data_IF_154543603538
#
_entry.id   IF_154543603538
#
_cell.length_a   1.000
_cell.length_b   1.000
_cell.length_c   1.000
_cell.angle_alpha   90.00
_cell.angle_beta   90.00
_cell.angle_gamma   90.00
#
_symmetry.space_group_name_H-M   'P 1'
#
loop_
_entity.id
_entity.type
_entity.pdbx_description
1 polymer ?
#
# COMPACT_ATOMS: atom_id res chain seq x y z
N UNK A 1 -25.32 6.71 0.53
CA UNK A 1 -26.70 6.47 1.16
C UNK A 1 -26.04 5.96 2.45
N UNK A 2 -26.85 6.42 3.48
CA UNK A 2 -26.07 6.49 4.95
C UNK A 2 -24.87 5.43 5.47
N UNK A 3 -25.80 3.96 4.97
CA UNK A 3 -24.56 2.87 5.86
C UNK A 3 -23.72 3.00 4.81
N UNK A 4 -23.47 3.56 3.71
CA UNK A 4 -22.39 3.28 2.66
C UNK A 4 -21.18 4.31 3.39
N UNK A 5 -21.95 5.45 3.43
CA UNK A 5 -21.00 6.96 3.63
C UNK A 5 -20.51 6.90 5.27
N UNK A 6 -20.89 6.09 5.54
CA UNK A 6 -20.69 5.47 7.50
C UNK A 6 -19.69 4.60 7.42
N UNK A 7 -19.57 3.42 6.37
CA UNK A 7 -18.53 2.46 6.46
C UNK A 7 -17.69 3.32 6.09
N UNK A 8 -17.63 4.08 5.00
CA UNK A 8 -16.24 4.67 4.06
C UNK A 8 -15.73 5.59 5.30
N UNK A 9 -16.38 6.46 6.13
CA UNK A 9 -15.85 7.25 7.04
C UNK A 9 -15.63 6.23 8.05
N UNK A 10 -16.12 5.37 8.89
CA UNK A 10 -14.91 4.30 9.61
C UNK A 10 -13.88 3.89 9.18
N UNK A 11 -13.75 3.78 7.62
CA UNK A 11 -12.26 3.07 7.02
C UNK A 11 -10.96 4.03 6.97
N UNK A 12 -11.67 5.48 6.73
CA UNK A 12 -11.26 6.90 7.34
C UNK A 12 -10.29 6.76 8.27
N UNK A 13 -11.46 7.03 9.50
CA UNK A 13 -10.65 6.69 10.75
C UNK A 13 -9.74 6.06 10.97
N UNK A 14 -9.66 4.48 10.78
CA UNK A 14 -9.02 3.44 10.94
C UNK A 14 -7.24 3.97 10.21
N UNK A 15 -7.78 4.59 9.16
CA UNK A 15 -6.43 4.42 8.26
C UNK A 15 -5.77 6.00 8.84
N UNK A 16 -6.46 7.05 9.05
CA UNK A 16 -5.91 8.14 9.72
C UNK A 16 -5.30 7.52 11.33
N UNK A 17 -6.12 6.85 12.26
CA UNK A 17 -5.33 6.75 13.65
C UNK A 17 -4.31 5.56 12.80
N UNK A 18 -4.13 4.90 12.05
CA UNK A 18 -2.65 3.87 11.50
C UNK A 18 -1.69 4.93 10.96
N UNK A 19 -2.09 6.38 11.11
CA UNK A 19 -1.35 7.15 10.42
C UNK A 19 -1.39 7.22 8.83
N UNK A 20 -2.30 6.50 8.26
CA UNK A 20 -2.34 6.72 6.89
C UNK A 20 -3.60 7.94 6.18
N UNK A 21 -3.00 8.82 5.37
CA UNK A 21 -3.97 9.74 4.61
C UNK A 21 -4.03 10.02 3.56
N UNK A 22 -5.14 10.05 2.47
CA UNK A 22 -5.54 10.42 1.49
C UNK A 22 -5.92 11.15 1.07
N UNK A 23 -5.18 12.24 0.03
CA UNK A 23 -5.75 13.80 -0.44
C UNK A 23 -7.14 13.78 -1.25
N UNK A 24 -7.71 12.15 -1.65
CA UNK A 24 -8.49 11.79 -2.72
C UNK A 24 -9.27 10.79 -2.08
N UNK A 25 -10.31 10.99 -1.91
CA UNK A 25 -11.38 9.52 -2.01
C UNK A 25 -12.05 9.85 -3.19
N UNK A 26 -11.86 8.71 -4.55
CA UNK A 26 -12.43 8.45 -5.25
C UNK A 26 -13.68 7.82 -5.56
N UNK A 27 -14.92 7.77 -5.88
CA UNK A 27 -16.19 7.12 -6.13
C UNK A 27 -16.24 6.50 -7.11
N UNK A 28 -16.51 5.14 -7.27
CA UNK A 28 -16.78 4.50 -8.76
C UNK A 28 -18.09 5.36 -9.25
N UNK A 29 -18.97 5.51 -8.36
CA UNK A 29 -20.36 6.15 -9.04
C UNK A 29 -20.18 7.57 -9.71
N UNK A 30 -18.92 8.33 -9.22
CA UNK A 30 -18.87 9.45 -9.65
C UNK A 30 -17.89 9.19 -11.21
N UNK A 31 -17.53 8.03 -11.30
CA UNK A 31 -17.00 7.68 -12.53
C UNK A 31 -18.01 7.57 -13.75
N UNK A 32 -18.71 6.68 -13.02
CA UNK A 32 -20.03 6.10 -13.96
C UNK A 32 -20.59 7.38 -14.25
N UNK A 33 -21.09 8.06 -13.32
CA UNK A 33 -22.49 9.22 -13.63
C UNK A 33 -21.15 10.45 -14.60
N UNK A 34 -20.25 10.32 -14.44
CA UNK A 34 -19.37 11.80 -15.19
C UNK A 34 -19.12 11.08 -16.93
N UNK A 35 -20.29 9.60 -17.25
CA UNK A 35 -19.57 9.12 -18.42
C UNK A 35 -18.44 9.11 -18.84
N UNK A 36 -17.76 8.49 -18.03
CA UNK A 36 -15.78 8.12 -18.29
C UNK A 36 -15.90 6.72 -18.73
N UNK A 37 -17.03 5.76 -18.00
CA UNK A 37 -16.90 4.58 -18.80
C UNK A 37 -16.94 4.81 -20.63
N UNK A 38 -18.60 4.99 -20.51
CA UNK A 38 -18.58 5.28 -21.87
C UNK A 38 -17.50 5.90 -22.68
N UNK A 39 -17.08 6.76 -22.34
CA UNK A 39 -15.73 7.66 -23.13
C UNK A 39 -14.90 6.86 -23.24
N UNK A 40 -14.56 5.78 -22.60
CA UNK A 40 -12.89 5.41 -22.71
C UNK A 40 -13.58 3.84 -23.67
N UNK A 41 -14.62 3.56 -23.44
CA UNK A 41 -15.56 2.55 -24.77
C UNK A 41 -15.69 2.58 -25.73
N UNK A 42 -16.22 3.59 -25.90
CA UNK A 42 -16.16 4.66 -27.28
C UNK A 42 -14.68 5.20 -27.93
N UNK A 43 -14.09 5.34 -27.36
CA UNK A 43 -12.14 5.45 -27.93
C UNK A 43 -11.67 3.65 -28.41
N UNK A 44 -12.04 2.59 -27.44
CA UNK A 44 -11.52 1.08 -27.67
C UNK A 44 -12.74 0.99 -28.75
N UNK A 45 -13.42 1.26 -29.29
CA UNK A 45 -14.62 0.74 -30.89
C UNK A 45 -13.75 1.33 -31.62
N UNK A 46 -13.04 2.30 -31.43
CA UNK A 46 -12.33 3.18 -32.46
C UNK A 46 -11.25 2.25 -32.97
N UNK A 47 -10.76 1.45 -32.05
CA UNK A 47 -9.68 0.53 -32.20
C UNK A 47 -9.59 -0.51 -32.53
N UNK A 48 -8.68 -1.76 -32.97
CA UNK A 48 -9.01 -2.92 -33.65
C UNK A 48 -8.90 -4.14 -32.16
N UNK A 49 -8.81 -3.54 -31.08
CA UNK A 49 -8.55 -4.19 -29.61
C UNK A 49 -10.07 -4.40 -29.34
N UNK A 50 -11.42 -3.85 -29.50
CA UNK A 50 -12.75 -4.73 -29.10
C UNK A 50 -13.11 -4.53 -30.23
N UNK A 51 -14.20 -6.04 -29.77
CA UNK A 51 -15.21 -6.34 -30.90
C UNK A 51 -16.42 -7.53 -30.37
N UNK A 52 -17.54 -7.03 -31.08
CA UNK A 52 -18.64 -7.77 -30.49
C UNK A 52 -18.50 -8.88 -30.65
N UNK A 53 -19.03 -9.70 -29.76
CA UNK A 53 -19.80 -11.30 -29.50
C UNK A 53 -20.65 -11.69 -28.97
N UNK A 54 -22.05 -12.50 -28.92
CA UNK A 54 -22.76 -12.57 -28.38
C UNK A 54 -23.52 -11.43 -28.07
N UNK A 55 -23.58 -10.21 -28.81
CA UNK A 55 -24.23 -8.74 -28.31
C UNK A 55 -23.07 -8.30 -26.70
N UNK A 56 -22.04 -8.99 -26.62
CA UNK A 56 -21.64 -8.49 -25.84
C UNK A 56 -20.49 -7.55 -26.94
N UNK A 57 -19.57 -6.79 -25.92
CA UNK A 57 -18.28 -6.36 -26.09
C UNK A 57 -17.44 -7.01 -25.48
N UNK A 58 -15.78 -7.58 -26.22
CA UNK A 58 -14.72 -8.02 -25.74
C UNK A 58 -13.68 -7.04 -25.65
N UNK A 59 -12.46 -7.11 -25.10
CA UNK A 59 -11.49 -6.49 -25.43
C UNK A 59 -10.48 -7.65 -25.47
N UNK A 60 -9.52 -7.65 -26.67
CA UNK A 60 -8.73 -8.49 -27.33
C UNK A 60 -7.36 -8.34 -26.35
N UNK A 61 -7.80 -8.95 -24.95
CA UNK A 61 -6.32 -8.95 -24.01
C UNK A 61 -5.66 -9.90 -24.15
N UNK A 62 -5.84 -10.67 -24.91
CA UNK A 62 -4.71 -12.11 -25.81
C UNK A 62 -3.83 -11.90 -26.44
N UNK A 63 -4.31 -10.86 -27.34
CA UNK A 63 -3.39 -10.29 -28.38
C UNK A 63 -2.10 -9.34 -27.36
N UNK A 64 -2.43 -9.28 -26.27
CA UNK A 64 -1.19 -8.55 -25.48
C UNK A 64 -0.13 -9.76 -24.07
N UNK A 65 -0.61 -10.72 -24.58
CA UNK A 65 -1.01 -11.83 -23.67
C UNK A 65 -1.50 -12.35 -22.27
N UNK A 66 -3.01 -11.99 -22.02
CA UNK A 66 -3.69 -12.08 -21.44
C UNK A 66 -4.16 -13.80 -21.68
N UNK A 67 -4.87 -14.46 -20.71
CA UNK A 67 -4.97 -15.78 -21.04
C UNK A 67 -6.44 -16.11 -21.95
N UNK A 68 -7.26 -15.00 -21.85
CA UNK A 68 -8.35 -14.84 -22.79
C UNK A 68 -8.68 -13.64 -23.14
N UNK A 69 -9.45 -13.42 -24.04
CA UNK A 69 -10.07 -12.08 -24.25
C UNK A 69 -11.47 -11.50 -23.20
N UNK A 70 -11.54 -10.23 -22.66
CA UNK A 70 -12.26 -10.28 -21.29
C UNK A 70 -13.64 -9.61 -21.86
N UNK A 71 -14.61 -9.37 -21.53
CA UNK A 71 -15.84 -8.51 -21.45
C UNK A 71 -15.37 -7.16 -20.74
N UNK A 72 -15.95 -6.64 -21.38
CA UNK A 72 -16.19 -5.20 -21.26
C UNK A 72 -17.35 -4.73 -20.58
N UNK A 73 -18.18 -5.02 -22.18
CA UNK A 73 -19.95 -4.82 -21.99
C UNK A 73 -20.72 -6.54 -22.00
N UNK A 74 -21.76 -6.45 -21.19
CA UNK A 74 -22.30 -7.33 -21.71
C UNK A 74 -23.56 -7.51 -21.89
N UNK A 75 -24.04 -8.52 -22.68
CA UNK A 75 -25.05 -8.63 -23.98
C UNK A 75 -26.04 -7.46 -23.16
N UNK A 76 -26.51 -7.26 -21.53
CA UNK A 76 -27.21 -6.69 -21.04
C UNK A 76 -27.22 -5.20 -20.68
N UNK A 77 -26.24 -4.59 -21.76
CA UNK A 77 -25.61 -3.10 -21.50
C UNK A 77 -24.85 -2.40 -20.24
N UNK A 78 -24.51 -3.59 -19.01
CA UNK A 78 -23.95 -3.24 -18.11
C UNK A 78 -22.59 -3.65 -17.91
N UNK A 79 -21.84 -2.12 -17.70
CA UNK A 79 -20.53 -2.63 -17.76
C UNK A 79 -19.88 -3.66 -16.74
N UNK A 80 -18.83 -4.12 -16.88
CA UNK A 80 -17.83 -4.58 -15.93
C UNK A 80 -16.78 -4.36 -15.54
N UNK A 81 -16.91 -4.95 -13.80
CA UNK A 81 -15.55 -4.26 -12.97
C UNK A 81 -14.38 -3.42 -14.21
N UNK A 82 -14.09 -4.78 -15.28
CA UNK A 82 -12.66 -4.33 -16.09
C UNK A 82 -12.67 -2.92 -16.83
N UNK A 83 -14.19 -2.92 -17.28
CA UNK A 83 -14.46 -1.76 -17.75
C UNK A 83 -14.52 -0.43 -17.25
N UNK A 84 -14.76 -0.60 -15.58
CA UNK A 84 -14.29 0.46 -14.69
C UNK A 84 -13.03 0.46 -14.39
N UNK A 85 -12.13 -0.59 -14.12
CA UNK A 85 -10.70 0.19 -13.92
C UNK A 85 -10.47 1.01 -15.58
N UNK A 86 -10.81 -0.22 -16.77
CA UNK A 86 -10.09 0.88 -17.56
C UNK A 86 -10.03 2.50 -17.87
N UNK A 87 -11.78 2.67 -17.25
CA UNK A 87 -12.05 4.37 -17.21
C UNK A 87 -11.14 4.73 -16.21
N UNK A 88 -10.97 4.52 -14.93
CA UNK A 88 -9.97 4.62 -14.35
C UNK A 88 -8.81 5.19 -14.19
N UNK A 89 -8.37 4.15 -14.95
CA UNK A 89 -6.74 3.95 -15.34
C UNK A 89 -6.82 5.33 -16.18
N UNK A 90 -7.50 5.24 -17.22
CA UNK A 90 -7.61 6.57 -18.29
C UNK A 90 -7.50 7.68 -17.74
N UNK A 91 -8.27 7.91 -16.60
CA UNK A 91 -9.20 9.12 -15.93
C UNK A 91 -7.51 9.37 -15.01
N UNK A 92 -6.93 8.30 -14.14
CA UNK A 92 -6.23 8.72 -13.56
C UNK A 92 -4.52 9.61 -14.17
N UNK A 93 -4.36 9.60 -15.31
CA UNK A 93 -3.39 9.38 -16.44
C UNK A 93 -3.59 10.52 -16.78
N UNK A 94 -4.92 11.23 -17.68
CA UNK A 94 -5.68 12.24 -17.95
C UNK A 94 -5.44 13.45 -16.98
N UNK A 95 -5.07 13.13 -15.77
CA UNK A 95 -4.85 14.22 -14.36
C UNK A 95 -3.40 14.97 -14.74
N UNK A 96 -2.97 14.68 -15.77
CA UNK A 96 -1.54 15.14 -16.07
C UNK A 96 -0.43 14.32 -15.17
N UNK A 97 -0.17 13.54 -14.39
CA UNK A 97 0.60 12.90 -13.62
C UNK A 97 1.63 11.83 -14.59
N UNK A 98 2.73 12.06 -14.45
CA UNK A 98 3.57 11.14 -15.56
C UNK A 98 3.94 9.48 -15.00
N UNK A 99 3.63 9.46 -13.76
CA UNK A 99 4.10 8.17 -13.17
C UNK A 99 2.72 7.53 -12.31
N UNK A 100 1.78 6.31 -12.40
CA UNK A 100 0.41 5.92 -11.91
C UNK A 100 1.13 4.48 -10.69
N UNK A 101 0.78 5.06 -9.76
CA UNK A 101 1.36 3.85 -8.53
C UNK A 101 0.19 2.98 -8.26
N UNK A 102 0.12 1.66 -8.84
CA UNK A 102 -0.90 1.06 -8.01
C UNK A 102 -0.13 0.10 -6.94
N UNK A 103 -1.13 -0.23 -5.89
CA UNK A 103 -0.74 -0.99 -5.12
C UNK A 103 -1.82 -2.38 -4.74
N UNK A 104 -1.48 -3.57 -5.18
CA UNK A 104 -2.66 -4.82 -5.03
C UNK A 104 -1.59 -5.83 -4.09
N UNK A 105 -2.73 -6.91 -4.25
CA UNK A 105 -2.16 -7.88 -3.53
C UNK A 105 -1.91 -8.77 -4.62
N UNK A 106 -0.79 -9.70 -4.02
CA UNK A 106 0.08 -10.66 -5.16
C UNK A 106 -0.79 -11.58 -5.80
N UNK A 107 -2.24 -11.50 -5.52
CA UNK A 107 -2.83 -12.51 -6.08
C UNK A 107 -3.84 -11.71 -7.64
N UNK A 108 -3.23 -10.41 -7.43
CA UNK A 108 -3.61 -9.91 -8.84
C UNK A 108 -2.68 -9.80 -9.55
N UNK A 109 -1.25 -10.78 -9.55
CA UNK A 109 -0.34 -10.70 -10.58
C UNK A 109 -1.04 -10.28 -12.13
N UNK A 110 -2.04 -11.56 -12.32
CA UNK A 110 -2.10 -11.80 -13.62
C UNK A 110 -3.43 -10.82 -14.04
N UNK A 111 -3.55 -9.68 -13.56
CA UNK A 111 -4.57 -8.93 -13.77
C UNK A 111 -3.94 -7.46 -14.36
N UNK A 112 -2.60 -7.92 -13.72
CA UNK A 112 -1.45 -6.28 -14.47
C UNK A 112 -1.12 -6.41 -16.16
N UNK A 113 -1.30 -7.71 -17.01
CA UNK A 113 -1.12 -7.77 -18.42
C UNK A 113 -2.49 -7.07 -18.78
N UNK A 114 -3.86 -7.00 -18.40
CA UNK A 114 -4.43 -6.54 -19.13
C UNK A 114 -4.52 -5.01 -19.36
N UNK A 115 -4.44 -4.68 -17.65
CA UNK A 115 -4.49 -3.18 -17.36
C UNK A 115 -3.88 -2.41 -18.56
N UNK A 116 -2.23 -2.73 -18.60
CA UNK A 116 -1.59 -2.40 -19.32
C UNK A 116 -1.73 -2.59 -20.62
N UNK A 117 -2.51 -3.09 -20.98
CA UNK A 117 -3.22 -3.74 -22.37
C UNK A 117 -4.16 -2.83 -22.79
N UNK A 118 -4.88 -2.22 -21.82
CA UNK A 118 -6.17 -1.48 -21.75
C UNK A 118 -5.74 -0.18 -22.12
N UNK A 119 -4.41 0.22 -21.27
CA UNK A 119 -3.59 1.27 -21.28
C UNK A 119 -3.64 1.70 -22.92
N UNK A 120 -2.36 0.82 -23.09
CA UNK A 120 -1.76 0.70 -24.70
C UNK A 120 -2.64 1.04 -25.89
N UNK A 121 -4.02 0.13 -25.45
CA UNK A 121 -5.50 -0.03 -26.63
C UNK A 121 -5.51 1.77 -26.52
N UNK A 122 -5.63 2.29 -25.08
CA UNK A 122 -6.27 3.85 -25.36
C UNK A 122 -5.23 4.69 -25.63
N UNK A 123 -4.47 4.22 -26.71
CA UNK A 123 -2.97 4.94 -26.80
C UNK A 123 -2.65 5.75 -25.52
N UNK A 124 -2.26 4.80 -24.74
CA UNK A 124 -1.29 5.47 -23.38
C UNK A 124 -0.44 5.15 -23.10
N UNK A 125 1.09 5.15 -22.50
CA UNK A 125 1.94 4.78 -22.39
C UNK A 125 2.12 3.39 -21.36
N UNK A 126 1.91 2.01 -21.24
CA UNK A 126 2.21 1.04 -20.44
C UNK A 126 2.89 1.44 -19.35
N UNK A 127 4.28 2.14 -19.57
CA UNK A 127 5.25 2.10 -18.73
C UNK A 127 4.54 3.22 -17.43
N UNK A 128 3.79 4.35 -17.96
CA UNK A 128 3.20 5.14 -17.15
C UNK A 128 2.80 4.24 -15.43
N UNK A 129 2.29 2.92 -16.09
CA UNK A 129 2.33 2.50 -14.87
C UNK A 129 3.00 1.60 -14.33
N UNK A 130 3.17 1.60 -12.83
CA UNK A 130 4.15 0.57 -11.63
C UNK A 130 2.52 0.13 -11.42
N UNK A 131 3.19 -1.26 -10.88
CA UNK A 131 2.22 -1.63 -10.35
C UNK A 131 2.89 -2.56 -8.96
N UNK A 132 2.82 -2.02 -7.50
CA UNK A 132 3.40 -2.94 -6.17
C UNK A 132 2.41 -4.02 -5.68
N UNK A 133 3.02 -5.28 -5.86
CA UNK A 133 2.41 -6.36 -5.50
C UNK A 133 2.95 -6.52 -3.76
N UNK A 134 1.91 -6.42 -3.21
CA UNK A 134 2.00 -6.69 -1.46
C UNK A 134 1.71 -7.88 -1.00
N UNK A 135 2.34 -8.67 -0.52
CA UNK A 135 2.13 -10.53 -0.06
C UNK A 135 0.85 -10.33 1.19
N UNK A 136 0.46 -11.71 1.30
CA UNK A 136 -0.80 -11.47 2.59
C UNK A 136 0.54 -11.44 3.62
N UNK A 137 0.19 -11.17 5.41
CA UNK A 137 0.57 -11.52 6.04
C UNK A 137 0.27 -11.71 6.77
N UNK A 138 0.51 -13.02 7.83
CA UNK A 138 0.15 -13.99 8.40
C UNK A 138 0.29 -13.73 9.92
N UNK A 139 -1.07 -13.88 10.89
CA UNK A 139 -0.66 -13.28 12.30
C UNK A 139 -0.54 -14.80 12.95
N UNK A 140 0.22 -14.56 14.02
CA UNK A 140 1.18 -15.44 15.12
C UNK A 140 0.54 -14.85 16.29
N UNK A 141 -0.07 -15.45 17.53
CA UNK A 141 0.06 -15.97 18.69
C UNK A 141 0.38 -17.06 19.62
N UNK A 142 0.56 -16.90 20.49
CA UNK A 142 1.41 -18.38 21.31
C UNK A 142 2.19 -19.29 20.11
N UNK A 143 2.54 -18.80 19.43
CA UNK A 143 3.26 -19.25 18.01
C UNK A 143 2.29 -20.48 17.10
N UNK A 144 1.17 -19.80 17.65
CA UNK A 144 0.19 -20.49 16.52
C UNK A 144 -0.15 -19.44 15.56
N UNK A 145 -0.86 -20.09 14.39
CA UNK A 145 -1.26 -19.00 13.30
C UNK A 145 -2.60 -18.58 13.58
N UNK A 146 -3.10 -17.64 13.66
CA UNK A 146 -4.77 -16.55 14.42
C UNK A 146 -5.39 -17.42 13.05
N UNK A 147 -6.78 -18.30 13.04
CA UNK A 147 -7.13 -18.34 12.14
C UNK A 147 -8.28 -17.11 11.72
N UNK A 148 -8.03 -16.91 10.53
CA UNK A 148 -9.21 -16.39 9.32
C UNK A 148 -10.29 -16.89 8.98
N UNK A 149 -11.49 -16.38 8.93
CA UNK A 149 -12.21 -17.86 8.01
C UNK A 149 -13.01 -16.63 7.69
N UNK A 150 -13.11 -16.37 6.34
CA UNK A 150 -14.06 -15.76 5.71
C UNK A 150 -15.43 -15.92 5.96
N UNK A 151 -15.78 -17.13 6.28
CA UNK A 151 -16.91 -17.56 5.94
C UNK A 151 -17.71 -17.99 7.70
N UNK A 152 -17.55 -17.31 8.60
CA UNK A 152 -17.59 -17.38 10.27
C UNK A 152 -17.58 -15.35 10.33
N UNK A 153 -16.79 -14.98 9.29
CA UNK A 153 -16.54 -13.27 9.80
C UNK A 153 -15.55 -13.05 10.95
N UNK A 154 -15.05 -14.12 11.09
CA UNK A 154 -13.59 -13.49 11.89
C UNK A 154 -12.37 -13.44 11.18
N UNK A 155 -12.61 -12.17 11.12
CA UNK A 155 -10.79 -11.91 10.92
C UNK A 155 -10.35 -10.70 12.04
N UNK A 156 -9.30 -10.62 11.47
CA UNK A 156 -8.71 -9.18 12.63
C UNK A 156 -9.00 -8.35 11.95
N UNK A 157 -9.20 -7.12 12.31
CA UNK A 157 -9.57 -5.97 11.68
C UNK A 157 -7.80 -5.04 12.02
N UNK A 158 -7.64 -4.19 11.01
CA UNK A 158 -6.82 -2.94 11.77
C UNK A 158 -6.66 -2.13 12.63
N UNK A 159 -8.01 -2.26 12.61
CA UNK A 159 -8.11 -1.57 14.46
C UNK A 159 -7.84 -2.62 15.20
N UNK A 160 -8.07 -3.80 15.39
CA UNK A 160 -7.87 -4.82 16.67
C UNK A 160 -6.16 -4.60 16.53
N UNK A 161 -6.12 -5.15 15.36
CA UNK A 161 -4.52 -5.39 15.36
C UNK A 161 -3.48 -3.61 15.93
N UNK A 162 -4.22 -2.39 15.89
CA UNK A 162 -3.48 -1.25 16.21
C UNK A 162 -4.15 -1.07 17.89
N UNK A 163 -5.48 -1.77 18.29
CA UNK A 163 -5.42 -1.61 19.71
C UNK A 163 -4.94 -2.66 20.41
N UNK A 164 -4.28 -3.77 19.85
CA UNK A 164 -3.84 -5.06 20.50
C UNK A 164 -2.02 -4.42 20.75
N UNK A 165 -1.29 -4.09 19.42
CA UNK A 165 0.08 -4.13 19.57
C UNK A 165 0.42 -2.31 18.85
N UNK A 166 -0.36 -1.55 19.43
CA UNK A 166 0.41 -0.11 19.06
C UNK A 166 0.23 0.14 17.36
N UNK A 167 -0.36 1.72 17.48
CA UNK A 167 0.25 2.08 15.84
C UNK A 167 1.61 1.62 15.60
N UNK A 168 2.54 2.10 16.13
CA UNK A 168 3.86 2.14 15.77
C UNK A 168 4.73 0.85 15.48
N UNK A 169 4.50 0.12 16.40
CA UNK A 169 4.71 -1.30 16.35
C UNK A 169 4.44 -1.97 14.98
N UNK A 170 2.58 -1.83 14.73
CA UNK A 170 2.38 -2.40 13.80
C UNK A 170 2.85 -1.94 12.59
N UNK A 171 3.03 -0.36 12.25
CA UNK A 171 3.41 0.27 11.00
C UNK A 171 5.08 -0.78 10.75
N UNK A 172 6.07 -0.15 11.99
CA UNK A 172 7.71 -0.68 11.75
C UNK A 172 7.59 -2.46 11.49
N UNK A 173 6.77 -3.41 11.71
CA UNK A 173 7.05 -4.59 11.43
C UNK A 173 6.55 -4.22 10.18
N UNK A 174 5.32 -4.20 9.51
CA UNK A 174 4.97 -3.82 7.60
C UNK A 174 6.29 -3.46 7.15
N UNK A 175 6.95 -2.46 7.87
CA UNK A 175 8.10 -1.74 6.59
C UNK A 175 9.24 -2.66 7.03
N UNK A 176 9.34 -3.85 7.87
CA UNK A 176 10.36 -4.17 7.84
C UNK A 176 11.34 -5.43 6.67
N UNK A 177 10.25 -5.47 6.17
CA UNK A 177 10.19 -6.95 5.28
C UNK A 177 9.53 -5.96 4.03
N UNK A 178 10.27 -6.83 2.77
CA UNK A 178 10.11 -6.24 1.50
C UNK A 178 8.67 -6.92 0.62
N UNK A 179 7.87 -5.74 0.22
CA UNK A 179 6.33 -6.11 0.11
C UNK A 179 5.99 -7.11 -0.24
N UNK A 180 6.66 -7.71 -1.20
CA UNK A 180 6.91 -8.98 -1.72
C UNK A 180 7.12 -9.81 -1.33
N UNK A 181 7.42 -10.03 0.25
CA UNK A 181 7.84 -11.36 0.65
C UNK A 181 6.75 -11.34 1.80
N UNK A 182 6.66 -12.84 2.34
CA UNK A 182 5.47 -13.23 2.78
C UNK A 182 5.85 -12.80 4.14
N UNK A 183 5.16 -12.60 5.25
CA UNK A 183 5.07 -11.81 6.17
C UNK A 183 4.52 -12.57 7.42
N UNK A 184 5.20 -13.22 8.39
CA UNK A 184 4.69 -13.58 9.81
C UNK A 184 4.76 -12.61 10.72
N UNK A 185 3.64 -12.10 10.79
CA UNK A 185 3.70 -11.06 12.41
C UNK A 185 3.26 -11.89 13.65
N UNK A 186 4.04 -11.88 14.21
CA UNK A 186 4.36 -12.03 15.73
C UNK A 186 3.39 -11.01 16.50
N UNK A 187 2.00 -11.31 17.52
CA UNK A 187 1.58 -10.37 17.66
C UNK A 187 1.88 -10.32 19.38
N UNK A 188 2.43 -10.95 19.87
CA UNK A 188 3.74 -11.32 21.24
C UNK A 188 4.90 -10.67 20.93
N UNK A 189 5.97 -11.12 20.65
CA UNK A 189 6.71 -10.17 19.88
C UNK A 189 6.38 -8.53 19.90
N UNK A 190 5.66 -8.47 18.88
CA UNK A 190 5.17 -7.11 18.53
C UNK A 190 4.64 -6.14 20.12
N UNK A 191 4.31 -6.71 21.04
CA UNK A 191 3.88 -6.32 22.29
C UNK A 191 4.86 -6.37 23.45
N UNK A 192 5.82 -7.31 23.37
CA UNK A 192 6.93 -7.59 24.18
C UNK A 192 7.86 -6.45 24.22
N UNK A 193 8.62 -6.40 25.69
CA UNK A 193 9.41 -5.23 25.94
C UNK A 193 11.07 -6.11 25.76
N UNK A 194 11.04 -6.62 24.88
CA UNK A 194 12.41 -7.47 24.96
C UNK A 194 13.41 -6.53 23.75
N UNK A 195 14.94 -7.18 23.82
CA UNK A 195 15.46 -6.30 22.68
C UNK A 195 15.57 -7.52 22.03
N UNK A 196 14.58 -8.62 21.68
CA UNK A 196 13.84 -9.32 20.30
C UNK A 196 13.11 -8.46 19.15
N UNK A 197 12.58 -7.62 20.35
CA UNK A 197 11.10 -6.42 19.43
C UNK A 197 11.82 -5.63 18.98
N UNK A 198 12.16 -5.09 17.46
CA UNK A 198 12.99 -4.26 17.28
C UNK A 198 12.54 -3.02 17.36
N UNK A 199 10.70 -2.87 17.50
CA UNK A 199 10.50 -1.80 17.98
C UNK A 199 10.94 -1.04 19.18
N UNK A 200 10.99 -1.96 20.53
CA UNK A 200 11.04 -1.69 21.63
C UNK A 200 12.80 -0.95 21.81
N UNK A 201 13.40 -2.06 20.65
CA UNK A 201 14.80 -2.02 20.74
C UNK A 201 15.13 -0.48 20.52
N UNK A 202 14.54 0.22 19.35
CA UNK A 202 14.93 1.18 18.56
C UNK A 202 14.50 2.34 19.54
N UNK A 203 13.22 2.47 20.42
CA UNK A 203 12.51 3.43 21.31
C UNK A 203 13.39 3.17 22.58
N UNK A 204 13.99 2.15 23.05
CA UNK A 204 14.66 2.05 24.55
C UNK A 204 15.97 2.87 24.03
N UNK A 205 16.72 2.52 23.08
CA UNK A 205 18.18 3.38 22.62
C UNK A 205 17.98 4.47 22.57
N UNK A 206 16.51 5.22 21.78
CA UNK A 206 16.29 6.61 21.58
C UNK A 206 16.25 7.20 23.34
N UNK A 207 15.67 6.85 24.01
CA UNK A 207 15.37 6.39 25.86
C UNK A 207 16.40 6.76 26.33
N UNK A 208 17.78 5.81 25.99
CA UNK A 208 18.54 5.77 26.54
C UNK A 208 19.74 7.65 25.73
N UNK A 209 19.43 7.70 25.06
CA UNK A 209 20.21 8.95 24.54
C UNK A 209 19.81 10.32 25.03
N UNK A 210 18.60 10.14 24.73
CA UNK A 210 17.80 11.36 25.71
C UNK A 210 18.08 11.22 26.96
N UNK A 211 17.90 10.42 27.89
CA UNK A 211 18.19 10.13 28.98
C UNK A 211 19.75 11.05 29.67
N UNK A 212 21.13 10.56 28.48
CA UNK A 212 22.07 11.31 28.64
C UNK A 212 21.85 12.86 28.71
N UNK A 213 21.16 13.36 27.08
CA UNK A 213 21.30 14.65 27.13
C UNK A 213 20.28 15.34 28.56
N UNK A 214 19.33 14.45 29.17
CA UNK A 214 18.94 14.93 30.77
C UNK A 214 19.76 15.36 31.58
N UNK A 215 20.94 14.27 31.72
CA UNK A 215 22.30 14.31 32.78
C UNK A 215 22.82 15.15 32.63
N UNK A 216 22.97 15.84 31.52
CA UNK A 216 24.28 16.65 31.04
C UNK A 216 23.65 17.76 31.38
N UNK A 217 22.00 18.33 31.52
CA UNK A 217 21.51 19.85 31.67
C UNK A 217 21.40 19.43 33.31
N UNK A 218 21.31 18.42 34.17
CA UNK A 218 21.58 17.98 35.60
C UNK A 218 22.48 18.38 36.50
N UNK A 219 23.75 17.80 35.54
CA UNK A 219 24.75 18.04 35.95
C UNK A 219 25.63 19.78 35.51
N UNK A 220 24.70 20.41 35.20
CA UNK A 220 24.79 21.98 34.93
C UNK A 220 25.82 21.80 33.34
N UNK A 221 25.75 20.74 32.85
CA UNK A 221 26.75 21.13 31.51
C UNK A 221 26.34 21.65 30.28
N UNK A 222 26.71 22.57 29.93
CA UNK A 222 26.08 23.15 28.97
C UNK A 222 27.32 23.11 27.68
N UNK A 223 26.89 21.66 26.49
CA UNK A 223 27.96 21.28 25.56
C UNK A 223 27.26 21.87 24.26
N UNK A 224 28.38 22.70 23.96
CA UNK A 224 28.44 22.72 22.64
C UNK A 224 28.60 22.04 21.51
N UNK A 225 27.57 20.94 21.38
CA UNK A 225 27.93 20.15 20.47
C UNK A 225 28.43 20.03 19.06
N UNK A 226 28.16 21.31 18.38
CA UNK A 226 28.28 21.84 17.37
C UNK A 226 30.09 22.33 17.10
N UNK A 227 30.31 22.35 18.34
CA UNK A 227 31.58 23.41 18.24
C UNK A 227 32.83 21.80 18.85
N UNK A 228 32.28 20.74 18.96
CA UNK A 228 32.70 20.02 20.07
C UNK A 228 34.10 19.23 19.00
N UNK A 229 35.05 19.09 19.40
CA UNK A 229 36.58 18.51 19.26
C UNK A 229 36.39 17.08 18.50
N UNK A 230 36.39 16.55 17.41
CA UNK A 230 35.97 15.55 16.95
C UNK A 230 37.01 14.43 17.02
N UNK A 231 38.27 14.81 17.24
CA UNK A 231 39.59 14.16 17.14
C UNK A 231 39.70 13.44 18.30
N UNK A 232 38.98 13.60 18.88
CA UNK A 232 38.86 12.98 20.61
C UNK A 232 38.16 11.59 20.37
N UNK A 233 37.20 11.17 19.20
CA UNK A 233 36.59 9.90 19.22
C UNK A 233 37.36 9.17 18.39
N UNK A 234 38.29 8.56 18.96
CA UNK A 234 39.74 7.61 18.46
C UNK A 234 39.47 5.90 18.72
N UNK A 235 38.08 5.77 19.82
CA UNK A 235 37.81 4.47 19.74
C UNK A 235 37.38 3.90 19.18
N UNK A 236 37.37 2.13 17.98
CA UNK A 236 36.94 1.97 16.71
C UNK A 236 35.19 1.60 16.86
N UNK A 237 34.77 1.73 18.08
CA UNK A 237 33.67 1.79 17.96
C UNK A 237 32.76 3.19 17.71
N UNK A 238 33.42 3.96 17.94
CA UNK A 238 32.89 5.36 17.66
C UNK A 238 33.03 5.93 16.23
N UNK A 239 34.41 5.70 15.59
CA UNK A 239 34.40 5.48 14.28
C UNK A 239 33.52 4.32 13.44
N UNK A 240 33.01 3.10 13.98
CA UNK A 240 32.23 2.62 12.90
C UNK A 240 30.78 3.46 13.04
N UNK A 241 30.55 3.93 14.31
CA UNK A 241 29.15 4.99 14.63
C UNK A 241 28.97 6.22 13.57
N UNK A 242 30.24 6.35 13.38
CA UNK A 242 30.56 7.90 12.60
C UNK A 242 30.41 7.84 11.75
N UNK A 243 30.98 6.36 10.73
CA UNK A 243 30.82 6.19 9.67
C UNK A 243 29.16 5.06 9.17
N UNK A 244 28.55 4.32 9.96
CA UNK A 244 27.28 4.43 9.88
C UNK A 244 26.14 5.57 9.61
N UNK A 245 26.45 6.95 10.65
CA UNK A 245 25.67 7.97 10.71
C UNK A 245 25.67 8.95 9.18
N UNK A 246 27.01 8.57 8.61
CA UNK A 246 27.43 9.20 7.27
C UNK A 246 26.62 8.76 5.88
N UNK A 247 26.07 7.79 6.26
CA UNK A 247 25.52 6.72 4.86
C UNK A 247 23.99 7.46 4.62
#
# INVERSE_FOLDING_TARGET
GLARDTLVEDIRLDLERFGVSHQTWYSEQSLIDSGAVGRAIEVLKETRFLYERDGAWWFRSSDFGDEKDRVVFRANGNHTYFATDIAYHRDKILRGFSHVINIWGADHHGYIKRVKASMSALGLDPDDLSVLLVQFAVLYRGGEKVSMSTRSGEFVTLRELREEVGRDAARFFYALRKPDQHMDFDLDLAKSQSSDNPVYYVQYAHARICSVFRQLAEKDIDADLAAADHSLLTEPREVDLLQKLSR
#
